data_IF_353815462321
#
_entry.id   IF_353815462321
#
_cell.length_a   1.000
_cell.length_b   1.000
_cell.length_c   1.000
_cell.angle_alpha   90.00
_cell.angle_beta   90.00
_cell.angle_gamma   90.00
#
_symmetry.space_group_name_H-M   'P 1'
#
loop_
_entity.id
_entity.type
_entity.pdbx_description
1 polymer ?
#
# COMPACT_ATOMS: atom_id res chain seq x y z
N UNK A 1 -11.39 -26.87 58.99
CA UNK A 1 -12.43 -26.71 57.49
C UNK A 1 -11.27 -26.12 56.56
N UNK A 2 -10.68 -27.17 55.37
CA UNK A 2 -9.86 -26.76 54.34
C UNK A 2 -10.83 -25.96 53.32
N UNK A 3 -10.40 -24.51 52.93
CA UNK A 3 -11.23 -23.89 52.21
C UNK A 3 -11.25 -23.96 51.03
N UNK A 4 -12.55 -24.68 50.59
CA UNK A 4 -12.84 -25.01 49.10
C UNK A 4 -12.32 -24.28 48.07
N UNK A 5 -11.29 -24.49 47.28
CA UNK A 5 -10.83 -23.45 46.52
C UNK A 5 -12.10 -23.32 45.04
N UNK A 6 -11.69 -21.80 44.84
CA UNK A 6 -12.68 -21.06 43.66
C UNK A 6 -12.47 -21.91 42.62
N UNK A 7 -13.40 -22.09 41.98
CA UNK A 7 -13.53 -23.00 40.55
C UNK A 7 -12.33 -22.24 39.50
N UNK A 8 -11.77 -22.83 38.84
CA UNK A 8 -10.42 -22.18 37.95
C UNK A 8 -9.21 -21.88 38.45
N UNK A 9 -8.62 -21.86 39.83
CA UNK A 9 -7.50 -22.13 40.48
C UNK A 9 -6.43 -22.86 39.93
N UNK A 10 -7.30 -24.09 39.22
CA UNK A 10 -6.39 -25.32 39.33
C UNK A 10 -6.10 -26.02 40.49
N UNK A 11 -5.16 -27.29 40.48
CA UNK A 11 -4.59 -28.04 41.55
C UNK A 11 -3.46 -28.24 41.56
N UNK A 12 -2.91 -28.34 42.68
CA UNK A 12 -1.79 -28.58 42.60
C UNK A 12 -0.84 -29.68 43.80
N UNK A 13 0.07 -30.39 42.88
CA UNK A 13 0.17 -31.64 44.07
C UNK A 13 1.63 -32.01 43.52
N UNK A 14 2.38 -32.58 44.70
CA UNK A 14 3.45 -33.31 44.65
C UNK A 14 3.64 -34.70 43.48
N UNK A 15 4.27 -34.77 42.97
CA UNK A 15 4.19 -36.39 41.97
C UNK A 15 5.21 -37.65 42.84
N UNK A 16 5.44 -38.75 42.57
CA UNK A 16 6.25 -39.46 42.82
C UNK A 16 7.58 -39.01 42.41
N UNK A 17 7.96 -39.00 41.53
CA UNK A 17 9.21 -38.29 41.11
C UNK A 17 9.95 -37.31 41.76
N UNK A 18 9.14 -36.64 42.49
CA UNK A 18 9.57 -35.56 43.17
C UNK A 18 9.38 -34.06 42.68
N UNK A 19 8.95 -33.79 41.77
CA UNK A 19 8.21 -32.50 41.40
C UNK A 19 6.81 -32.12 41.25
N UNK A 20 7.01 -31.11 41.29
CA UNK A 20 5.36 -30.59 42.04
C UNK A 20 4.66 -30.09 40.21
N UNK A 21 3.52 -30.46 40.12
CA UNK A 21 2.16 -30.50 38.69
C UNK A 21 1.23 -29.61 39.53
N UNK A 22 0.92 -28.96 38.30
CA UNK A 22 -0.03 -27.74 38.83
C UNK A 22 -0.86 -28.19 37.68
N UNK A 23 -2.33 -28.72 37.89
CA UNK A 23 -3.35 -28.80 36.37
C UNK A 23 -4.59 -27.64 36.08
N UNK A 24 -4.85 -27.12 35.33
CA UNK A 24 -5.38 -26.42 35.09
C UNK A 24 -6.79 -26.73 33.70
N UNK A 25 -7.83 -26.10 33.71
CA UNK A 25 -8.53 -26.59 32.63
C UNK A 25 -8.47 -25.77 31.34
N UNK A 26 -7.96 -25.72 30.64
CA UNK A 26 -7.05 -25.40 29.38
C UNK A 26 -8.41 -24.76 28.18
N UNK A 27 -9.85 -25.61 28.38
CA UNK A 27 -10.98 -25.23 27.96
C UNK A 27 -11.73 -26.56 27.84
N UNK A 28 -12.90 -26.48 26.34
CA UNK A 28 -13.46 -27.44 26.84
C UNK A 28 -13.54 -27.85 25.44
N UNK A 29 -13.80 -29.34 24.94
CA UNK A 29 -13.81 -30.24 23.85
C UNK A 29 -15.46 -29.49 23.22
N UNK A 30 -15.67 -28.94 21.85
CA UNK A 30 -16.88 -28.29 21.25
C UNK A 30 -17.81 -29.63 20.58
N UNK A 31 -17.02 -30.76 20.51
CA UNK A 31 -18.03 -32.30 20.08
C UNK A 31 -18.53 -33.12 21.18
N UNK A 32 -18.00 -32.57 22.12
CA UNK A 32 -18.01 -33.69 23.46
C UNK A 32 -18.46 -32.98 24.72
N UNK A 33 -17.88 -31.49 24.94
CA UNK A 33 -18.07 -30.74 26.12
C UNK A 33 -17.33 -31.20 27.11
N UNK A 34 -15.97 -32.24 26.90
CA UNK A 34 -15.51 -32.70 28.13
C UNK A 34 -13.88 -31.43 27.90
N UNK A 35 -13.82 -31.51 29.77
CA UNK A 35 -12.99 -30.29 30.39
C UNK A 35 -11.87 -30.89 29.40
N UNK A 36 -11.02 -30.04 28.93
CA UNK A 36 -9.27 -30.37 28.52
C UNK A 36 -8.30 -29.88 29.17
N UNK A 37 -8.20 -30.69 30.45
CA UNK A 37 -7.05 -30.53 31.19
C UNK A 37 -5.64 -30.75 30.82
N UNK A 38 -4.26 -28.91 31.12
CA UNK A 38 -3.14 -28.85 30.80
C UNK A 38 -2.37 -29.40 32.93
N UNK A 39 -1.27 -29.67 32.47
CA UNK A 39 -0.70 -29.44 33.92
C UNK A 39 0.80 -28.78 33.17
N UNK A 40 1.32 -28.16 34.07
CA UNK A 40 2.34 -27.49 34.61
C UNK A 40 3.50 -27.84 35.32
N UNK A 41 4.63 -28.27 35.34
CA UNK A 41 5.80 -29.04 35.92
C UNK A 41 6.72 -27.86 36.79
N UNK A 42 6.82 -28.24 37.90
CA UNK A 42 8.57 -27.39 38.73
C UNK A 42 9.13 -28.15 39.88
N UNK A 43 10.22 -27.94 39.71
CA UNK A 43 11.04 -28.36 40.92
C UNK A 43 10.25 -28.00 42.23
N UNK A 44 9.68 -26.54 42.28
CA UNK A 44 9.39 -26.04 43.78
C UNK A 44 7.96 -26.05 43.38
N UNK A 45 7.21 -26.08 44.56
CA UNK A 45 5.79 -25.33 44.77
C UNK A 45 5.57 -24.30 44.15
N UNK A 46 6.42 -23.26 44.73
CA UNK A 46 6.04 -22.02 44.69
C UNK A 46 6.37 -21.83 42.98
N UNK A 47 7.17 -21.96 42.19
CA UNK A 47 7.47 -22.19 41.16
C UNK A 47 6.39 -22.75 39.66
N UNK A 48 5.73 -23.80 40.61
CA UNK A 48 4.38 -24.37 39.92
C UNK A 48 3.20 -23.40 40.03
N UNK A 49 3.22 -22.85 41.16
CA UNK A 49 2.41 -21.88 41.45
C UNK A 49 1.96 -20.51 40.64
N UNK A 50 3.31 -20.15 40.57
CA UNK A 50 3.67 -18.89 39.25
C UNK A 50 3.45 -19.40 37.80
N UNK A 51 3.65 -20.61 37.41
CA UNK A 51 3.33 -20.90 36.08
C UNK A 51 1.89 -21.35 35.86
N UNK A 52 1.10 -22.14 37.20
CA UNK A 52 0.35 -22.09 37.05
C UNK A 52 -0.89 -20.82 37.12
N UNK A 53 -1.23 -20.02 37.65
CA UNK A 53 -1.63 -18.17 37.41
C UNK A 53 -0.60 -18.09 36.25
N UNK A 54 -0.06 -17.66 35.72
CA UNK A 54 0.11 -17.24 34.02
C UNK A 54 -0.24 -18.12 33.15
N UNK A 55 -0.79 -19.68 33.33
CA UNK A 55 -1.10 -20.86 32.32
C UNK A 55 -2.86 -20.52 32.20
N UNK A 56 -3.37 -20.31 33.72
CA UNK A 56 -4.58 -20.12 34.11
C UNK A 56 -5.48 -18.86 33.29
N UNK A 57 -4.39 -17.35 33.49
CA UNK A 57 -4.56 -16.34 32.56
C UNK A 57 -4.47 -16.79 31.46
N UNK A 58 -3.76 -17.38 30.52
CA UNK A 58 -3.31 -17.38 29.09
C UNK A 58 -4.61 -17.90 28.70
N UNK A 59 -5.18 -19.56 29.29
CA UNK A 59 -6.28 -20.47 29.32
C UNK A 59 -7.53 -19.29 29.16
N UNK A 60 -7.94 -18.08 30.05
CA UNK A 60 -9.00 -17.47 29.66
C UNK A 60 -8.81 -16.41 28.90
N UNK A 61 -7.88 -16.05 28.23
CA UNK A 61 -7.91 -14.85 27.14
C UNK A 61 -7.59 -15.95 25.68
N UNK A 62 -6.61 -17.18 26.00
CA UNK A 62 -6.50 -17.75 24.50
C UNK A 62 -7.19 -19.34 24.24
N UNK A 63 -7.81 -19.58 22.80
CA UNK A 63 -8.20 -20.86 22.67
C UNK A 63 -7.04 -22.04 22.49
N UNK A 64 -6.68 -22.36 23.53
CA UNK A 64 -5.33 -23.21 23.90
C UNK A 64 -5.46 -23.94 22.87
N UNK A 65 -6.18 -24.93 22.61
CA UNK A 65 -6.51 -25.98 21.60
C UNK A 65 -6.28 -25.45 20.16
N UNK A 66 -7.33 -24.45 19.70
CA UNK A 66 -6.96 -23.46 18.46
C UNK A 66 -5.64 -23.07 18.12
N UNK A 67 -5.04 -22.78 19.21
CA UNK A 67 -3.40 -21.98 19.04
C UNK A 67 -2.40 -22.72 18.78
N UNK A 68 -2.81 -24.16 19.26
CA UNK A 68 -1.61 -25.57 18.92
C UNK A 68 -1.63 -25.65 17.84
N UNK A 69 -2.51 -25.32 16.83
CA UNK A 69 -2.75 -25.67 15.48
C UNK A 69 -1.98 -25.25 14.51
N UNK A 70 -1.73 -23.95 14.71
CA UNK A 70 -1.33 -23.32 13.71
C UNK A 70 -0.24 -22.69 13.95
N UNK A 71 0.93 -22.89 12.70
CA UNK A 71 2.56 -22.19 12.58
C UNK A 71 2.13 -20.61 12.43
N UNK A 72 2.89 -19.77 11.92
CA UNK A 72 2.96 -18.63 11.40
C UNK A 72 2.54 -18.73 9.99
N UNK A 73 3.49 -19.90 9.38
CA UNK A 73 2.98 -19.73 7.84
C UNK A 73 1.88 -20.24 7.77
N UNK A 74 0.74 -21.31 8.07
CA UNK A 74 -0.64 -21.76 8.03
C UNK A 74 -1.75 -20.64 8.49
N UNK A 75 -1.34 -20.17 9.66
CA UNK A 75 -1.97 -18.76 9.99
C UNK A 75 -2.16 -18.02 9.23
N UNK A 76 -0.99 -17.57 8.23
CA UNK A 76 -0.86 -16.36 7.26
C UNK A 76 -1.41 -17.27 6.15
N UNK A 77 -1.61 -17.82 5.86
CA UNK A 77 -2.60 -18.56 4.59
C UNK A 77 -3.91 -18.43 4.69
N UNK A 78 -4.64 -18.95 6.54
CA UNK A 78 -5.82 -18.99 6.66
C UNK A 78 -6.20 -17.59 7.15
N UNK A 79 -5.53 -16.50 7.50
CA UNK A 79 -6.07 -15.31 7.27
C UNK A 79 -5.81 -14.50 6.16
N UNK A 80 -5.11 -15.21 5.53
CA UNK A 80 -5.15 -14.36 3.48
C UNK A 80 -6.46 -15.09 3.36
N UNK A 81 -6.56 -16.47 2.74
CA UNK A 81 -8.10 -16.53 2.34
C UNK A 81 -9.38 -16.29 3.01
N UNK A 82 -9.78 -16.09 4.20
CA UNK A 82 -10.65 -15.93 5.25
C UNK A 82 -11.33 -14.38 5.12
N UNK A 83 -10.00 -13.59 5.54
CA UNK A 83 -10.08 -12.57 6.20
C UNK A 83 -9.48 -11.27 5.06
N UNK A 84 -8.36 -11.37 4.44
CA UNK A 84 -8.03 -10.62 3.91
C UNK A 84 -8.16 -10.21 2.23
N UNK A 85 -7.86 -11.58 1.13
CA UNK A 85 -8.59 -11.82 -0.04
C UNK A 85 -10.22 -11.07 -0.40
N UNK A 86 -10.92 -11.15 0.35
CA UNK A 86 -12.30 -11.02 -0.07
C UNK A 86 -12.54 -9.59 0.08
N UNK A 87 -12.13 -9.23 0.60
CA UNK A 87 -11.77 -7.36 0.91
C UNK A 87 -10.67 -6.77 0.21
N UNK A 88 -9.83 -7.49 -0.41
CA UNK A 88 -8.47 -6.42 -1.40
C UNK A 88 -8.87 -6.16 -3.07
N UNK A 89 -8.25 -5.65 -3.34
CA UNK A 89 -7.86 -5.56 -4.50
C UNK A 89 -6.88 -6.97 -5.37
N UNK A 90 -7.29 -7.05 -6.19
CA UNK A 90 -5.95 -8.13 -7.28
C UNK A 90 -4.87 -8.05 -6.76
N UNK A 91 -4.37 -6.47 -6.99
CA UNK A 91 -2.56 -6.45 -7.04
C UNK A 91 -2.77 -6.32 -5.27
N UNK A 92 -3.37 -5.69 -4.27
CA UNK A 92 -2.86 -6.13 -2.99
C UNK A 92 -2.88 -7.61 -1.91
N UNK A 93 -3.48 -7.92 -3.06
CA UNK A 93 -4.00 -9.68 -2.59
C UNK A 93 -2.52 -10.36 -3.21
N UNK A 94 -2.18 -10.32 -4.33
CA UNK A 94 -1.17 -10.74 -5.12
C UNK A 94 -0.23 -10.30 -3.89
N UNK A 95 0.46 -9.02 -4.09
CA UNK A 95 1.37 -8.80 -2.96
C UNK A 95 1.51 -9.24 -1.54
N UNK A 96 -0.01 -9.78 -1.39
CA UNK A 96 0.32 -10.16 -0.06
C UNK A 96 0.38 -11.69 -0.33
N UNK A 97 0.01 -12.12 -0.85
CA UNK A 97 -0.11 -13.35 -1.25
C UNK A 97 1.76 -14.00 -1.36
N UNK A 98 2.38 -13.03 -2.01
CA UNK A 98 3.65 -13.08 -2.51
C UNK A 98 4.12 -12.67 -1.17
N UNK A 99 4.15 -12.02 -0.62
CA UNK A 99 4.80 -11.83 0.76
C UNK A 99 4.44 -12.52 2.00
N UNK A 100 3.77 -13.42 2.06
CA UNK A 100 3.75 -14.61 2.41
C UNK A 100 4.30 -15.95 1.96
N UNK A 101 4.49 -16.11 0.99
CA UNK A 101 4.77 -17.53 0.39
C UNK A 101 6.18 -17.15 -0.32
N UNK A 102 6.76 -16.28 -0.42
CA UNK A 102 8.29 -16.51 -1.14
C UNK A 102 9.01 -15.59 -0.35
N UNK A 103 8.20 -14.73 1.12
CA UNK A 103 9.49 -14.63 1.86
C UNK A 103 9.00 -14.56 3.24
N UNK A 104 8.27 -14.79 3.95
CA UNK A 104 7.71 -14.82 5.02
C UNK A 104 8.08 -16.89 5.66
N UNK A 105 6.94 -17.35 4.89
CA UNK A 105 6.88 -18.61 5.33
C UNK A 105 8.21 -19.52 4.91
N UNK A 106 9.53 -19.51 3.90
CA UNK A 106 10.47 -19.72 3.97
C UNK A 106 11.31 -19.53 5.14
N UNK A 107 11.29 -18.54 5.77
CA UNK A 107 12.15 -18.12 7.04
C UNK A 107 11.67 -18.31 8.20
N UNK A 108 10.59 -17.70 8.68
CA UNK A 108 9.51 -18.13 9.96
C UNK A 108 8.48 -18.51 10.23
N UNK A 109 8.17 -19.39 8.76
CA UNK A 109 6.52 -20.37 8.72
C UNK A 109 6.51 -21.18 8.92
N UNK A 110 7.53 -22.12 10.03
CA UNK A 110 7.21 -22.67 10.80
C UNK A 110 7.39 -22.59 12.21
N UNK A 111 7.45 -21.54 12.78
CA UNK A 111 7.40 -20.91 14.17
C UNK A 111 5.82 -20.86 14.46
N UNK A 112 5.67 -22.44 15.52
CA UNK A 112 4.42 -22.01 16.05
C UNK A 112 3.96 -20.21 16.05
N UNK A 113 2.96 -20.63 16.41
CA UNK A 113 1.72 -18.83 16.35
C UNK A 113 2.34 -18.40 17.94
N UNK A 114 2.20 -19.39 19.05
CA UNK A 114 1.99 -18.85 20.13
C UNK A 114 3.02 -18.66 20.97
N UNK A 115 4.68 -18.99 20.09
CA UNK A 115 5.75 -19.22 20.64
C UNK A 115 6.66 -17.93 19.53
N UNK A 116 5.92 -17.02 18.81
CA UNK A 116 5.98 -16.49 18.01
C UNK A 116 7.01 -15.06 18.72
N UNK A 117 7.62 -14.19 18.41
CA UNK A 117 7.90 -12.85 19.24
C UNK A 117 8.40 -11.99 18.70
N UNK A 118 8.35 -10.52 18.76
CA UNK A 118 8.41 -9.37 18.05
C UNK A 118 10.54 -9.88 17.80
N UNK A 119 11.19 -10.36 18.45
CA UNK A 119 12.84 -10.84 17.96
C UNK A 119 12.91 -11.67 16.79
N UNK A 120 11.63 -12.25 16.30
CA UNK A 120 12.06 -13.58 15.34
C UNK A 120 11.16 -12.45 14.31
N UNK A 121 10.41 -11.57 14.20
CA UNK A 121 9.90 -10.41 13.06
C UNK A 121 10.71 -9.97 13.21
N UNK A 122 11.71 -9.30 13.98
CA UNK A 122 12.79 -8.11 13.59
C UNK A 122 13.79 -8.82 12.74
N UNK A 123 14.72 -9.95 13.48
CA UNK A 123 15.64 -11.23 12.68
C UNK A 123 14.87 -10.82 11.35
N UNK A 124 13.76 -11.74 10.82
CA UNK A 124 12.97 -11.65 9.08
C UNK A 124 13.54 -10.46 8.73
N UNK A 125 13.09 -8.73 9.19
CA UNK A 125 12.92 -8.06 8.51
C UNK A 125 14.50 -7.40 8.56
N UNK A 126 15.65 -7.80 9.25
CA UNK A 126 16.92 -7.68 8.86
C UNK A 126 17.27 -8.75 7.55
N UNK A 127 16.53 -9.64 7.49
CA UNK A 127 17.08 -10.82 6.70
C UNK A 127 16.58 -9.93 5.53
N UNK A 128 15.13 -9.74 5.37
CA UNK A 128 14.84 -9.21 3.78
C UNK A 128 15.39 -8.03 3.79
N UNK A 129 15.92 -7.45 4.42
CA UNK A 129 17.24 -6.06 3.79
C UNK A 129 18.11 -6.47 3.24
N UNK A 130 18.88 -7.45 3.90
CA UNK A 130 19.96 -8.43 3.45
C UNK A 130 20.15 -9.54 2.66
N UNK A 131 18.88 -10.24 2.62
CA UNK A 131 18.94 -11.29 1.04
C UNK A 131 17.65 -11.48 0.97
N UNK A 132 16.78 -10.49 1.37
CA UNK A 132 15.23 -10.86 0.90
C UNK A 132 14.94 -10.32 -1.28
N UNK A 133 16.05 -10.38 -1.79
CA UNK A 133 15.75 -10.12 -3.31
C UNK A 133 15.41 -11.85 -4.06
N UNK A 134 14.45 -12.22 -4.24
CA UNK A 134 14.86 -13.44 -5.17
C UNK A 134 15.38 -14.08 -6.15
N UNK A 135 15.63 -12.57 -7.29
CA UNK A 135 15.87 -12.78 -8.71
C UNK A 135 17.70 -12.13 -8.47
N UNK A 136 18.80 -12.77 -9.05
CA UNK A 136 19.89 -11.97 -9.12
C UNK A 136 19.81 -10.46 -9.30
N UNK A 137 20.31 -9.60 -8.53
CA UNK A 137 19.87 -8.09 -8.36
C UNK A 137 21.37 -8.07 -9.84
N UNK A 138 21.13 -6.71 -10.14
CA UNK A 138 21.21 -6.43 -11.73
C UNK A 138 22.64 -5.90 -10.94
N UNK A 139 23.67 -6.15 -11.71
CA UNK A 139 24.80 -5.35 -11.27
C UNK A 139 24.80 -3.83 -10.78
N UNK A 140 25.19 -3.49 -9.50
CA UNK A 140 24.95 -2.46 -9.15
C UNK A 140 23.40 -2.31 -8.11
N UNK A 141 23.10 -3.52 -7.78
CA UNK A 141 21.55 -3.24 -6.99
C UNK A 141 22.12 -4.38 -5.59
N UNK A 142 21.57 -3.77 -4.24
CA UNK A 142 21.46 -4.34 -3.46
C UNK A 142 20.89 -5.71 -3.52
N UNK A 143 21.27 -6.70 -3.20
CA UNK A 143 20.54 -8.24 -2.71
C UNK A 143 19.11 -8.29 -1.86
N UNK A 144 19.33 -7.15 -1.49
CA UNK A 144 17.62 -6.67 -0.21
C UNK A 144 16.71 -6.54 -0.78
N UNK A 145 15.41 -6.32 0.06
CA UNK A 145 14.54 -6.09 -0.26
C UNK A 145 14.42 -4.12 0.64
N UNK A 146 14.01 -2.94 -0.78
CA UNK A 146 13.52 -1.99 0.13
C UNK A 146 12.95 -1.54 1.40
N UNK A 147 13.09 -0.62 2.13
CA UNK A 147 12.60 0.20 3.19
C UNK A 147 11.27 -0.09 3.31
N UNK A 148 10.67 0.00 2.00
CA UNK A 148 9.72 0.33 1.80
C UNK A 148 8.68 -1.05 1.78
N UNK A 149 9.50 -1.75 0.91
CA UNK A 149 8.99 -3.25 0.90
C UNK A 149 8.66 -3.86 2.01
N UNK A 150 9.81 -3.91 3.29
CA UNK A 150 9.56 -4.24 4.09
C UNK A 150 8.75 -4.02 5.31
N UNK A 151 8.14 -2.85 4.87
CA UNK A 151 7.34 -2.55 5.75
C UNK A 151 6.26 -2.48 5.41
N UNK A 152 6.02 -2.48 4.62
CA UNK A 152 4.68 -2.90 3.67
C UNK A 152 4.46 -4.51 4.25
N UNK A 153 5.34 -5.52 4.54
CA UNK A 153 5.39 -6.85 4.80
C UNK A 153 5.35 -6.61 6.08
N UNK A 154 4.97 -5.68 7.15
CA UNK A 154 5.24 -5.57 8.64
C UNK A 154 3.91 -4.76 8.77
N UNK A 155 3.02 -3.76 7.82
CA UNK A 155 1.73 -3.91 8.33
C UNK A 155 0.99 -4.90 7.83
N UNK A 156 1.62 -5.81 7.02
CA UNK A 156 0.59 -6.98 6.48
C UNK A 156 0.86 -8.21 7.99
N UNK A 157 2.01 -8.22 8.19
CA UNK A 157 1.94 -9.59 9.72
C UNK A 157 1.09 -8.52 10.61
N UNK A 158 1.23 -7.35 10.94
CA UNK A 158 0.48 -6.89 11.62
C UNK A 158 -1.03 -7.18 11.72
N UNK A 159 -1.05 -6.86 10.77
CA UNK A 159 -2.75 -7.01 10.72
C UNK A 159 -3.22 -8.55 10.77
N UNK A 160 -2.41 -9.29 10.17
CA UNK A 160 -2.93 -10.71 10.12
C UNK A 160 -2.52 -11.67 11.93
N UNK A 161 -1.57 -10.25 12.34
CA UNK A 161 -1.53 -11.08 14.04
C UNK A 161 -2.81 -10.40 15.02
N UNK A 162 -2.97 -9.13 14.22
CA UNK A 162 -4.11 -8.50 15.36
C UNK A 162 -5.50 -9.56 15.20
N UNK A 163 -5.64 -10.12 13.98
CA UNK A 163 -6.65 -11.03 13.51
C UNK A 163 -6.19 -12.01 14.72
N UNK A 164 -4.93 -12.67 14.48
CA UNK A 164 -5.32 -13.79 15.81
C UNK A 164 -5.26 -13.30 17.32
N UNK A 165 -4.90 -12.54 17.59
CA UNK A 165 -5.34 -11.53 18.39
C UNK A 165 -6.95 -11.91 19.35
N UNK A 166 -7.67 -11.66 18.16
CA UNK A 166 -9.33 -11.44 18.46
C UNK A 166 -9.51 -12.59 17.93
N UNK A 167 -8.88 -14.41 17.47
CA UNK A 167 -9.38 -14.91 16.86
C UNK A 167 -9.06 -15.33 18.94
N UNK A 168 -8.80 -15.12 19.59
CA UNK A 168 -7.61 -15.94 20.50
C UNK A 168 -6.96 -16.74 20.53
N UNK A 169 -5.53 -16.41 19.51
CA UNK A 169 -4.31 -17.42 19.01
C UNK A 169 -3.55 -17.01 19.92
N UNK A 170 -3.42 -15.85 20.31
CA UNK A 170 -2.30 -15.64 20.89
C UNK A 170 -2.73 -14.32 21.55
N UNK A 171 -2.22 -13.86 22.77
CA UNK A 171 -2.22 -12.88 24.10
C UNK A 171 -2.28 -11.90 23.50
N UNK A 172 -1.24 -11.73 22.53
CA UNK A 172 -0.82 -10.21 22.50
C UNK A 172 0.05 -10.26 20.66
N UNK A 173 -0.33 -9.16 20.37
CA UNK A 173 0.40 -9.00 18.72
C UNK A 173 2.02 -8.94 19.11
N UNK A 174 3.05 -9.92 18.78
CA UNK A 174 4.17 -9.79 18.76
C UNK A 174 4.81 -8.14 17.73
N UNK A 175 3.94 -8.00 16.54
CA UNK A 175 4.44 -7.20 15.91
C UNK A 175 4.32 -5.95 16.74
N UNK A 176 3.97 -5.47 17.82
CA UNK A 176 3.68 -4.12 18.51
C UNK A 176 5.15 -3.90 19.11
N UNK A 177 5.87 -5.07 19.46
CA UNK A 177 7.14 -4.78 19.87
C UNK A 177 8.29 -4.42 18.79
N UNK A 178 8.12 -4.35 17.83
CA UNK A 178 8.98 -4.24 16.41
C UNK A 178 9.32 -3.18 16.08
N UNK A 179 10.09 -2.68 15.63
CA UNK A 179 10.86 -1.22 15.09
C UNK A 179 10.74 -1.41 13.34
N UNK A 180 9.23 -1.05 12.51
CA UNK A 180 9.93 -1.32 10.78
C UNK A 180 10.84 -0.09 10.65
N UNK A 181 11.02 -0.51 9.42
CA UNK A 181 12.61 0.60 8.93
C UNK A 181 11.85 1.33 8.76
N UNK A 182 12.40 3.02 8.56
CA UNK A 182 11.94 4.20 8.56
C UNK A 182 12.37 4.44 6.76
N UNK A 183 10.90 5.16 5.86
CA UNK A 183 10.86 5.32 4.68
C UNK A 183 11.66 6.60 4.54
N UNK A 184 13.09 6.61 4.05
CA UNK A 184 13.35 7.79 3.92
C UNK A 184 12.49 8.86 2.71
N UNK A 185 12.45 9.88 3.16
CA UNK A 185 11.60 11.20 2.32
C UNK A 185 12.46 11.44 0.94
N UNK A 186 11.95 10.96 -0.16
CA UNK A 186 12.21 11.51 -1.12
C UNK A 186 11.85 12.30 -1.63
N UNK A 187 12.91 13.56 -2.04
CA UNK A 187 12.35 14.54 -3.01
C UNK A 187 11.67 14.21 -4.18
N UNK A 188 10.56 15.46 -4.13
CA UNK A 188 9.54 14.79 -5.40
C UNK A 188 10.55 15.66 -6.90
N UNK A 189 11.07 14.79 -7.66
CA UNK A 189 11.50 15.03 -9.36
C UNK A 189 10.45 15.65 -9.64
N UNK A 190 10.57 16.75 -10.10
CA UNK A 190 9.39 17.67 -11.34
C UNK A 190 10.54 17.85 -12.84
N UNK A 191 9.28 17.75 -13.83
CA UNK A 191 10.08 18.31 -15.21
C UNK A 191 10.36 19.69 -14.66
N UNK A 192 11.13 20.51 -15.32
CA UNK A 192 11.31 21.53 -15.49
C UNK A 192 10.88 22.61 -16.51
N UNK A 193 10.17 23.83 -16.47
CA UNK A 193 9.29 24.38 -17.35
C UNK A 193 10.36 24.35 -18.64
N UNK A 194 11.89 24.71 -18.52
CA UNK A 194 12.67 24.51 -19.41
C UNK A 194 13.06 23.53 -20.28
N UNK A 195 12.60 22.79 -19.69
CA UNK A 195 12.66 21.01 -20.21
C UNK A 195 11.32 20.30 -21.35
N UNK A 196 9.73 21.34 -20.71
CA UNK A 196 8.65 20.34 -21.24
C UNK A 196 8.46 20.71 -22.80
N UNK A 197 9.71 21.76 -23.01
CA UNK A 197 9.27 21.83 -24.46
C UNK A 197 10.04 20.79 -25.28
N UNK A 198 11.68 20.13 -25.29
CA UNK A 198 12.01 19.02 -25.28
C UNK A 198 11.23 17.88 -25.08
N UNK A 199 10.93 17.65 -24.06
CA UNK A 199 9.78 16.55 -23.81
C UNK A 199 8.99 16.15 -24.72
N UNK A 200 7.51 17.25 -25.08
CA UNK A 200 6.49 17.67 -25.86
C UNK A 200 7.14 17.05 -27.40
N UNK A 201 8.17 17.74 -27.70
CA UNK A 201 8.63 17.88 -28.96
C UNK A 201 9.38 16.12 -29.23
N UNK A 202 9.72 15.16 -28.25
CA UNK A 202 10.29 14.12 -28.42
C UNK A 202 8.78 13.20 -28.40
N UNK A 203 7.73 13.62 -27.43
CA UNK A 203 6.49 12.90 -27.50
C UNK A 203 5.63 12.89 -29.03
N UNK A 204 5.91 14.03 -29.60
CA UNK A 204 5.40 14.42 -30.94
C UNK A 204 6.06 13.46 -32.01
N UNK A 205 7.70 13.54 -32.17
CA UNK A 205 8.47 12.84 -33.01
C UNK A 205 8.26 11.04 -32.72
N UNK A 206 7.42 10.86 -31.72
CA UNK A 206 7.42 9.47 -31.21
C UNK A 206 5.18 9.15 -31.68
N UNK A 207 4.90 10.28 -32.02
CA UNK A 207 3.06 9.94 -32.13
C UNK A 207 2.34 9.77 -31.08
N UNK A 208 2.49 10.34 -30.05
CA UNK A 208 2.24 10.27 -28.66
C UNK A 208 1.91 11.26 -27.89
N UNK A 209 2.17 12.63 -28.25
CA UNK A 209 1.80 13.97 -28.31
C UNK A 209 0.53 14.42 -27.13
N UNK A 210 -0.42 13.71 -27.91
CA UNK A 210 -2.18 14.17 -27.29
C UNK A 210 -1.57 13.67 -25.50
N UNK A 211 -1.57 12.99 -25.96
CA UNK A 211 -0.82 11.97 -24.44
C UNK A 211 -0.78 12.21 -23.32
N UNK A 212 0.38 12.87 -23.98
CA UNK A 212 1.54 13.13 -22.56
C UNK A 212 1.33 14.44 -22.49
N UNK A 213 0.57 15.38 -23.46
CA UNK A 213 0.38 16.74 -23.36
C UNK A 213 -0.42 16.97 -22.60
N UNK A 214 -2.06 15.90 -22.37
CA UNK A 214 -2.79 16.04 -21.46
C UNK A 214 -2.76 15.06 -20.21
N UNK A 215 -1.66 14.35 -20.13
CA UNK A 215 -0.75 14.35 -18.51
C UNK A 215 -0.06 15.16 -17.85
N UNK A 216 0.89 16.38 -18.84
CA UNK A 216 1.10 17.46 -18.53
C UNK A 216 0.25 18.58 -17.74
N UNK A 217 -0.72 18.60 -18.16
CA UNK A 217 -1.82 19.64 -18.23
C UNK A 217 -3.03 19.47 -17.28
N UNK A 218 -3.18 18.07 -16.87
CA UNK A 218 -4.39 17.72 -16.11
C UNK A 218 -3.77 16.71 -14.68
N UNK A 219 -2.92 16.11 -14.85
CA UNK A 219 -2.27 15.07 -13.69
C UNK A 219 -2.89 14.08 -13.42
N UNK A 220 -3.44 13.12 -14.65
CA UNK A 220 -4.18 11.90 -14.70
C UNK A 220 -2.77 11.21 -13.62
N UNK A 221 -3.98 10.16 -13.03
CA UNK A 221 -3.26 8.83 -12.70
C UNK A 221 -2.87 8.36 -13.95
N UNK A 222 -1.60 7.41 -13.92
CA UNK A 222 -1.72 6.59 -15.37
C UNK A 222 -2.38 5.46 -15.73
N UNK A 223 -3.50 4.96 -14.50
CA UNK A 223 -4.57 3.96 -15.22
C UNK A 223 -5.61 4.85 -15.41
N UNK A 224 -5.85 5.99 -14.37
CA UNK A 224 -7.03 6.88 -15.24
C UNK A 224 -6.68 7.38 -16.65
N UNK A 225 -5.26 7.96 -17.29
CA UNK A 225 -5.49 8.03 -18.25
C UNK A 225 -5.38 7.20 -19.65
N UNK A 226 -4.93 5.67 -19.40
CA UNK A 226 -4.78 4.96 -20.42
C UNK A 226 -6.39 4.04 -20.33
N UNK A 227 -7.52 4.81 -19.52
CA UNK A 227 -8.87 4.06 -19.36
C UNK A 227 -9.49 4.96 -20.27
N UNK A 228 -9.15 6.30 -20.57
CA UNK A 228 -9.96 7.56 -21.01
C UNK A 228 -10.22 7.00 -22.51
N UNK A 229 -11.82 7.20 -22.97
CA UNK A 229 -12.47 7.17 -23.66
C UNK A 229 -13.18 7.93 -24.66
N UNK A 230 -13.16 8.27 -25.60
CA UNK A 230 -13.89 9.49 -26.38
C UNK A 230 -15.39 10.05 -25.97
N UNK A 231 -16.11 9.01 -24.90
CA UNK A 231 -17.47 9.58 -24.22
C UNK A 231 -16.86 9.90 -23.36
N UNK A 232 -15.71 10.31 -22.63
CA UNK A 232 -15.31 10.75 -21.31
C UNK A 232 -14.97 12.26 -21.77
N UNK A 233 -14.60 12.81 -22.89
CA UNK A 233 -14.55 14.17 -23.67
C UNK A 233 -16.06 14.82 -24.17
N UNK A 234 -15.93 15.85 -23.64
CA UNK A 234 -17.12 16.69 -23.66
C UNK A 234 -16.36 18.11 -23.94
N UNK A 235 -16.43 18.51 -25.55
CA UNK A 235 -16.08 19.00 -26.30
C UNK A 235 -16.21 20.70 -26.45
N UNK A 236 -17.81 20.61 -25.95
CA UNK A 236 -18.56 21.49 -25.98
C UNK A 236 -18.24 22.99 -24.51
N UNK A 237 -18.08 22.13 -23.62
CA UNK A 237 -17.51 22.11 -22.03
C UNK A 237 -16.09 22.30 -22.14
N UNK A 238 -15.04 21.68 -22.59
CA UNK A 238 -14.07 21.54 -22.33
C UNK A 238 -13.51 20.93 -21.58
N UNK A 239 -13.99 19.94 -21.36
CA UNK A 239 -13.59 18.79 -19.61
C UNK A 239 -13.39 17.27 -19.98
N UNK A 240 -12.43 16.80 -19.02
CA UNK A 240 -12.65 15.19 -19.20
C UNK A 240 -12.88 14.87 -17.94
N UNK A 241 -14.02 13.69 -17.98
CA UNK A 241 -14.82 12.72 -17.23
C UNK A 241 -13.74 11.61 -16.91
N UNK A 242 -13.29 11.79 -15.57
CA UNK A 242 -12.29 10.67 -14.63
C UNK A 242 -13.32 9.53 -14.04
N UNK A 243 -13.80 9.02 -14.58
CA UNK A 243 -14.93 7.92 -13.18
C UNK A 243 -14.09 6.57 -13.29
N UNK A 244 -13.00 6.04 -14.01
CA UNK A 244 -12.61 4.90 -14.21
C UNK A 244 -11.10 5.00 -14.05
N UNK A 245 -10.92 3.65 -13.97
CA UNK A 245 -9.26 3.36 -13.95
C UNK A 245 -8.93 2.12 -14.56
N UNK A 246 -8.07 1.75 -15.31
CA UNK A 246 -7.26 0.52 -16.15
C UNK A 246 -6.77 -0.18 -14.30
N UNK A 247 -7.22 -1.36 -14.50
CA UNK A 247 -6.86 -2.26 -13.17
C UNK A 247 -6.30 -3.78 -13.44
N UNK A 248 -6.96 -4.83 -12.59
CA UNK A 248 -7.14 -6.14 -13.19
C UNK A 248 -8.43 -6.51 -12.33
N UNK A 249 -8.74 -7.15 -12.99
CA UNK A 249 -10.07 -8.07 -12.43
C UNK A 249 -9.53 -9.40 -11.68
N UNK A 250 -10.28 -10.21 -11.47
CA UNK A 250 -9.99 -11.03 -10.41
C UNK A 250 -9.74 -12.73 -10.63
N UNK A 251 -9.39 -12.45 -12.05
CA UNK A 251 -8.55 -13.54 -12.86
C UNK A 251 -7.25 -12.85 -13.02
N UNK A 252 -6.61 -11.47 -12.45
CA UNK A 252 -5.50 -11.19 -12.74
C UNK A 252 -5.37 -10.47 -14.35
N UNK A 253 -6.35 -10.18 -14.79
CA UNK A 253 -6.42 -9.66 -16.60
C UNK A 253 -6.82 -8.06 -16.23
N UNK A 254 -6.28 -7.69 -17.32
CA UNK A 254 -6.20 -6.04 -17.53
C UNK A 254 -7.92 -5.81 -17.79
N UNK A 255 -8.52 -5.32 -17.04
CA UNK A 255 -9.91 -4.55 -16.65
C UNK A 255 -9.79 -3.12 -16.69
N UNK A 256 -10.91 -2.41 -16.45
CA UNK A 256 -11.64 -1.19 -16.44
C UNK A 256 -12.42 -1.42 -14.64
N UNK A 257 -11.66 -0.61 -14.09
CA UNK A 257 -12.13 -0.88 -12.71
C UNK A 257 -12.42 0.90 -11.84
N UNK A 258 -13.64 0.53 -11.06
CA UNK A 258 -13.54 2.19 -10.82
C UNK A 258 -12.77 2.60 -9.82
N UNK A 259 -12.51 3.67 -9.64
CA UNK A 259 -11.48 4.40 -8.67
C UNK A 259 -11.84 3.94 -7.57
N UNK A 260 -10.74 4.29 -6.75
CA UNK A 260 -10.39 3.63 -5.51
C UNK A 260 -11.40 4.40 -4.17
N UNK A 261 -11.64 5.43 -4.97
CA UNK A 261 -12.90 6.40 -3.56
C UNK A 261 -13.51 7.58 -4.66
N UNK A 262 -14.83 7.68 -3.97
CA UNK A 262 -15.66 8.63 -4.76
C UNK A 262 -15.04 9.78 -5.00
N UNK A 263 -14.56 10.68 -4.64
CA UNK A 263 -13.42 11.59 -4.30
C UNK A 263 -12.73 11.81 -5.94
N UNK A 264 -11.57 10.45 -6.00
CA UNK A 264 -11.61 10.16 -7.73
C UNK A 264 -12.21 10.27 -9.05
N UNK A 265 -13.53 10.33 -8.70
CA UNK A 265 -14.71 10.44 -9.63
C UNK A 265 -14.83 12.32 -9.94
N UNK A 266 -14.48 12.85 -10.91
CA UNK A 266 -14.21 14.14 -11.23
C UNK A 266 -14.14 14.71 -12.63
N UNK A 267 -14.74 15.85 -13.24
CA UNK A 267 -14.52 16.50 -13.91
C UNK A 267 -13.16 17.64 -13.95
N UNK A 268 -12.68 17.99 -15.18
CA UNK A 268 -11.34 18.23 -15.00
C UNK A 268 -11.53 18.98 -16.48
N UNK A 269 -11.71 20.60 -16.54
CA UNK A 269 -11.81 21.30 -17.26
C UNK A 269 -10.12 21.48 -18.46
N UNK A 270 -9.86 21.58 -19.49
CA UNK A 270 -8.68 21.24 -20.34
C UNK A 270 -9.22 22.81 -21.42
N UNK A 271 -7.53 23.24 -21.47
CA UNK A 271 -7.84 24.05 -22.38
C UNK A 271 -7.67 23.91 -23.87
N UNK A 272 -8.47 24.82 -24.83
CA UNK A 272 -8.15 24.74 -25.99
C UNK A 272 -7.64 23.59 -27.29
N UNK A 273 -6.48 24.46 -27.27
CA UNK A 273 -5.01 23.58 -27.49
C UNK A 273 -5.34 21.98 -26.93
N UNK A 274 -5.70 21.57 -26.02
CA UNK A 274 -5.32 20.71 -25.50
C UNK A 274 -7.09 19.86 -26.54
N UNK A 275 -8.40 20.29 -26.44
CA UNK A 275 -9.14 19.49 -27.42
C UNK A 275 -8.93 19.40 -28.97
N UNK A 276 -8.11 20.21 -29.32
CA UNK A 276 -7.32 20.37 -30.93
C UNK A 276 -6.48 19.08 -30.69
N UNK A 277 -5.56 19.29 -30.24
CA UNK A 277 -4.80 17.74 -30.24
C UNK A 277 -5.80 16.60 -29.84
N UNK A 278 -6.55 16.59 -29.43
CA UNK A 278 -7.00 15.22 -28.81
C UNK A 278 -8.40 15.54 -30.04
N UNK A 279 -8.96 16.09 -30.67
CA UNK A 279 -9.88 16.07 -31.87
C UNK A 279 -9.15 15.30 -33.48
N UNK A 280 -7.69 15.95 -33.33
CA UNK A 280 -6.47 15.54 -34.67
C UNK A 280 -6.57 13.79 -34.12
N UNK A 281 -5.74 13.76 -32.83
CA UNK A 281 -6.15 12.20 -32.55
C UNK A 281 -7.53 11.58 -33.01
N UNK A 282 -8.50 11.94 -32.72
CA UNK A 282 -9.77 11.49 -32.60
C UNK A 282 -9.98 10.57 -34.12
N UNK A 283 -9.55 11.60 -35.16
CA UNK A 283 -9.25 11.26 -36.86
C UNK A 283 -8.40 9.92 -36.99
N UNK A 284 -7.69 10.12 -36.18
CA UNK A 284 -6.59 8.87 -37.03
C UNK A 284 -7.35 7.68 -36.40
N UNK A 285 -8.10 7.05 -35.76
CA UNK A 285 -8.92 6.29 -35.46
C UNK A 285 -10.26 5.93 -34.71
N UNK A 286 -11.23 6.81 -35.85
CA UNK A 286 -12.50 7.46 -35.38
C UNK A 286 -13.26 6.57 -34.86
N UNK A 287 -13.16 5.11 -35.58
CA UNK A 287 -14.10 3.89 -34.99
C UNK A 287 -13.91 3.57 -33.53
N UNK A 288 -12.48 3.72 -32.84
CA UNK A 288 -12.11 3.25 -31.87
C UNK A 288 -12.36 4.10 -30.86
N UNK A 289 -13.22 2.81 -29.60
CA UNK A 289 -13.33 4.02 -28.29
C UNK A 289 -12.80 4.31 -27.52
N UNK A 290 -11.31 4.30 -27.08
CA UNK A 290 -10.18 4.85 -26.73
C UNK A 290 -9.49 5.67 -27.47
N UNK A 291 -9.64 6.59 -26.12
CA UNK A 291 -8.89 7.65 -26.52
C UNK A 291 -7.04 7.47 -26.84
N UNK A 292 -6.80 6.83 -26.52
CA UNK A 292 -5.16 6.16 -27.06
C UNK A 292 -4.81 4.56 -26.84
N UNK A 293 -5.53 4.23 -27.99
CA UNK A 293 -5.26 3.12 -28.37
C UNK A 293 -3.92 2.30 -28.57
N UNK A 294 -3.35 0.98 -27.82
CA UNK A 294 -2.58 0.59 -28.42
C UNK A 294 -2.14 0.38 -29.68
N UNK A 295 -1.63 1.14 -30.10
CA UNK A 295 -0.70 0.61 -32.08
C UNK A 295 -0.21 -0.67 -32.32
N UNK A 296 -0.49 -1.64 -31.41
CA UNK A 296 -0.02 -3.34 -31.49
C UNK A 296 -1.41 -4.00 -31.30
N UNK A 297 -2.60 -3.72 -30.49
CA UNK A 297 -3.61 -4.17 -30.39
C UNK A 297 -5.15 -3.25 -30.62
N UNK A 298 -4.85 -2.14 -30.78
CA UNK A 298 -6.11 -1.27 -31.12
C UNK A 298 -7.03 -0.91 -29.91
N UNK A 299 -6.34 -1.83 -28.11
CA UNK A 299 -7.41 -1.92 -27.19
C UNK A 299 -6.66 -1.00 -26.33
N UNK A 300 -6.82 -0.63 -25.15
CA UNK A 300 -6.68 -0.44 -23.89
C UNK A 300 -5.04 -0.37 -24.07
N UNK A 301 -3.85 0.69 -23.58
CA UNK A 301 -2.77 0.41 -23.44
C UNK A 301 -2.61 -0.28 -21.87
N UNK A 302 -1.81 -1.30 -21.64
CA UNK A 302 -1.14 -1.62 -20.65
C UNK A 302 -0.56 -0.34 -19.69
N UNK A 303 -1.05 -0.69 -18.54
CA UNK A 303 -0.47 0.86 -17.83
C UNK A 303 1.35 0.71 -17.68
N UNK A 304 1.74 -0.14 -18.19
CA UNK A 304 3.60 -0.10 -17.89
C UNK A 304 3.76 0.28 -19.14
N UNK A 305 3.17 -0.23 -20.29
CA UNK A 305 3.47 0.05 -22.12
C UNK A 305 4.03 1.64 -21.86
N UNK A 306 2.60 2.68 -21.14
CA UNK A 306 3.02 3.84 -21.15
C UNK A 306 4.28 4.42 -20.18
N UNK A 307 4.38 3.57 -19.49
CA UNK A 307 5.36 4.55 -18.14
C UNK A 307 6.93 3.96 -19.35
N UNK A 308 6.88 2.41 -20.41
CA UNK A 308 8.28 2.37 -21.27
C UNK A 308 8.35 3.61 -22.38
N UNK A 309 7.43 4.02 -22.79
CA UNK A 309 7.17 4.98 -23.30
C UNK A 309 7.36 6.43 -23.37
N UNK A 310 7.42 6.83 -22.01
CA UNK A 310 7.99 7.87 -21.25
C UNK A 310 9.03 7.84 -20.75
N UNK A 311 9.75 6.60 -20.19
CA UNK A 311 11.29 6.62 -20.73
C UNK A 311 12.18 6.55 -21.91
N UNK A 312 11.25 6.12 -23.03
CA UNK A 312 11.80 6.44 -24.66
C UNK A 312 11.99 8.14 -24.42
N UNK A 313 10.90 8.59 -24.63
CA UNK A 313 10.66 10.42 -24.59
C UNK A 313 11.88 10.73 -23.74
N UNK A 314 11.69 10.68 -22.54
CA UNK A 314 13.08 11.27 -21.88
C UNK A 314 14.29 10.86 -22.37
N UNK A 315 14.78 9.75 -22.69
CA UNK A 315 16.09 9.83 -23.18
C UNK A 315 16.11 10.33 -24.84
N UNK A 316 14.81 10.35 -25.63
CA UNK A 316 15.60 11.18 -26.85
C UNK A 316 15.69 12.41 -26.39
N UNK A 317 14.87 13.12 -25.50
CA UNK A 317 14.97 14.38 -24.87
C UNK A 317 16.05 14.83 -24.29
N UNK A 318 16.99 13.77 -23.99
CA UNK A 318 18.37 13.79 -23.66
C UNK A 318 17.73 14.12 -22.03
N UNK A 319 17.15 13.58 -21.47
CA UNK A 319 16.13 14.63 -19.94
C UNK A 319 16.77 13.18 -19.07
N UNK A 320 17.13 13.86 -17.68
CA UNK A 320 17.36 12.96 -17.07
C UNK A 320 15.78 12.07 -16.41
N UNK A 321 16.50 10.78 -15.63
CA UNK A 321 15.46 9.74 -15.26
C UNK A 321 14.39 10.81 -14.58
N UNK A 322 12.83 10.26 -14.72
CA UNK A 322 11.71 10.77 -14.03
C UNK A 322 10.60 9.79 -13.98
N UNK A 323 10.28 9.53 -12.94
CA UNK A 323 8.95 8.56 -13.25
C UNK A 323 7.83 9.35 -13.57
N UNK A 324 6.73 8.39 -14.21
CA UNK A 324 5.97 8.62 -14.98
C UNK A 324 4.91 9.19 -13.95
N UNK A 325 4.97 8.93 -12.27
CA UNK A 325 4.07 9.79 -11.44
C UNK A 325 4.72 10.87 -11.30
N UNK A 326 5.92 11.40 -11.55
CA UNK A 326 6.35 12.62 -11.29
C UNK A 326 5.63 13.68 -12.46
N UNK A 327 5.21 13.41 -13.39
CA UNK A 327 4.65 14.03 -14.31
C UNK A 327 3.24 14.58 -14.00
N UNK A 328 2.78 13.99 -12.73
CA UNK A 328 1.70 14.64 -12.04
C UNK A 328 2.23 15.36 -11.16
N UNK A 329 3.29 15.47 -10.46
CA UNK A 329 3.84 16.26 -9.41
C UNK A 329 4.33 17.16 -10.29
N UNK A 330 4.65 17.06 -11.32
CA UNK A 330 4.87 18.54 -12.07
C UNK A 330 3.64 19.37 -13.09
N UNK A 331 3.02 18.63 -12.78
CA UNK A 331 1.26 19.56 -13.09
C UNK A 331 0.99 20.61 -12.05
N UNK A 332 1.03 19.55 -11.02
CA UNK A 332 0.24 20.24 -9.61
C UNK A 332 2.04 21.60 -9.00
N UNK A 333 2.79 21.23 -9.40
CA UNK A 333 3.36 22.26 -8.78
C UNK A 333 3.47 23.33 -10.00
N UNK A 334 3.58 23.11 -11.14
CA UNK A 334 3.50 24.01 -12.18
C UNK A 334 2.01 24.68 -11.99
N UNK A 335 0.89 24.27 -11.86
CA UNK A 335 -0.45 24.77 -11.53
C UNK A 335 0.05 25.96 -10.46
N UNK A 336 0.07 25.72 -8.83
CA UNK A 336 0.55 25.93 -7.89
C UNK A 336 1.59 27.62 -7.87
N UNK A 337 2.37 27.06 -8.60
CA UNK A 337 3.69 28.11 -9.33
C UNK A 337 2.87 29.48 -10.12
N UNK A 338 1.63 28.78 -10.94
CA UNK A 338 1.33 30.01 -11.95
C UNK A 338 -0.03 30.52 -11.58
N UNK A 339 -0.29 30.43 -9.71
CA UNK A 339 -1.34 31.05 -9.11
C UNK A 339 -2.99 30.10 -9.33
N UNK A 340 -2.92 28.74 -9.43
CA UNK A 340 -3.74 28.07 -9.18
C UNK A 340 -4.04 27.63 -7.76
N UNK A 341 -4.93 28.01 -6.99
CA UNK A 341 -5.50 27.35 -5.82
C UNK A 341 -5.28 25.94 -5.46
N UNK A 342 -4.73 25.81 -4.01
CA UNK A 342 -4.42 25.02 -3.65
C UNK A 342 -5.59 23.56 -3.93
N UNK A 343 -7.23 24.17 -3.53
CA UNK A 343 -8.13 23.30 -3.46
C UNK A 343 -8.24 22.85 -4.98
N UNK A 344 -8.45 24.16 -6.05
CA UNK A 344 -8.57 23.79 -6.93
C UNK A 344 -7.37 22.63 -8.00
N UNK A 345 -6.63 22.64 -7.80
CA UNK A 345 -5.34 22.19 -7.75
C UNK A 345 -6.02 20.37 -7.00
N UNK A 346 -6.14 20.38 -5.66
CA UNK A 346 -6.41 19.07 -5.26
C UNK A 346 -7.68 18.45 -6.01
N UNK A 347 -8.67 18.99 -6.53
CA UNK A 347 -9.61 18.92 -7.27
C UNK A 347 -9.24 18.27 -8.32
N UNK A 348 -8.69 18.59 -9.10
CA UNK A 348 -7.84 18.26 -10.60
C UNK A 348 -7.38 16.91 -10.25
N UNK A 349 -6.63 16.77 -9.18
CA UNK A 349 -5.68 15.61 -8.82
C UNK A 349 -6.59 14.24 -8.39
N UNK A 350 -8.39 14.98 -7.57
CA UNK A 350 -8.84 13.98 -7.19
C UNK A 350 -8.17 13.38 -5.77
N UNK A 351 -7.46 14.23 -5.34
CA UNK A 351 -6.89 14.24 -3.84
C UNK A 351 -7.99 14.31 -2.61
N UNK A 352 -8.18 13.10 -1.76
CA UNK A 352 -9.19 13.17 -0.34
C UNK A 352 -9.50 14.41 0.19
N UNK A 353 -8.18 15.10 0.37
CA UNK A 353 -7.94 16.29 1.46
C UNK A 353 -7.28 16.93 0.66
N UNK A 354 -7.65 18.30 0.69
CA UNK A 354 -6.29 19.72 0.28
C UNK A 354 -4.78 19.46 1.42
N UNK A 355 -5.52 19.30 2.70
CA UNK A 355 -3.81 18.64 3.51
C UNK A 355 -3.05 18.22 3.14
N UNK A 356 -3.21 16.97 2.67
CA UNK A 356 -2.35 16.10 1.46
C UNK A 356 -1.59 17.06 0.45
N UNK A 357 -2.58 17.98 -0.85
CA UNK A 357 -1.51 18.64 -1.79
C UNK A 357 -0.62 19.80 -0.92
N UNK A 358 -0.99 20.48 0.19
CA UNK A 358 -0.60 21.23 1.37
C UNK A 358 0.39 20.49 1.46
N UNK A 359 0.43 19.73 2.21
CA UNK A 359 2.00 18.91 3.23
C UNK A 359 2.79 18.53 1.92
N UNK A 360 2.32 17.66 0.54
CA UNK A 360 3.05 17.68 -0.15
C UNK A 360 3.92 18.09 -1.45
N UNK A 361 3.48 19.73 -1.35
CA UNK A 361 3.92 20.77 -2.20
C UNK A 361 4.00 22.03 -0.86
N UNK A 362 4.60 21.73 0.49
CA UNK A 362 4.86 22.92 1.39
C UNK A 362 5.91 23.51 0.41
N UNK A 363 7.08 23.25 -0.29
CA UNK A 363 8.03 24.12 -0.66
C UNK A 363 7.20 24.77 -1.79
N UNK A 364 6.21 25.04 -2.46
CA UNK A 364 5.72 25.70 -3.57
C UNK A 364 4.72 26.50 -2.69
N UNK A 365 3.96 26.25 -1.66
CA UNK A 365 3.44 27.67 -1.02
C UNK A 365 4.06 28.54 -0.45
N UNK A 366 5.39 28.17 -0.01
CA UNK A 366 6.28 29.17 0.32
C UNK A 366 6.48 30.21 -0.77
N UNK A 367 6.80 30.02 -1.63
CA UNK A 367 7.36 30.80 -3.18
C UNK A 367 5.60 31.44 -3.40
N UNK A 368 4.52 31.09 -3.03
CA UNK A 368 3.46 31.72 -3.17
C UNK A 368 3.34 32.56 -2.10
N UNK A 369 3.78 32.74 -1.16
CA UNK A 369 3.70 33.73 0.01
C UNK A 369 3.98 34.50 -0.19
N UNK A 370 5.68 34.41 -0.49
CA UNK A 370 6.32 35.45 -0.70
C UNK A 370 6.03 36.31 -1.98
N UNK A 371 5.15 36.02 -2.53
CA UNK A 371 5.08 36.56 -4.12
C UNK A 371 3.95 36.93 -3.67
N UNK A 372 2.79 36.79 -3.04
CA UNK A 372 1.34 36.90 -2.77
C UNK A 372 2.07 38.63 -1.39
N UNK A 373 3.03 38.41 -1.08
CA UNK A 373 3.55 39.44 0.24
C UNK A 373 4.20 40.68 -0.58
N UNK A 374 4.56 40.25 -1.91
CA UNK A 374 5.26 41.30 -2.74
C UNK A 374 3.94 41.92 -3.66
N UNK A 375 3.17 41.49 -3.97
CA UNK A 375 1.83 41.51 -4.59
C UNK A 375 0.63 43.00 -3.67
N UNK A 376 0.84 42.30 -2.27
CA UNK A 376 0.54 43.07 -1.48
C UNK A 376 1.10 44.76 -1.20
N UNK A 377 2.45 44.21 -1.01
CA UNK A 377 2.83 45.45 -1.04
C UNK A 377 3.19 46.71 -2.31
N UNK A 378 3.10 46.22 -3.85
CA UNK A 378 2.87 46.73 -4.68
C UNK A 378 1.49 47.64 -4.55
N UNK A 379 0.12 46.56 -4.73
CA UNK A 379 -0.82 47.03 -4.13
C UNK A 379 -1.07 48.29 -3.41
N UNK A 380 -0.27 48.40 -1.56
CA UNK A 380 -0.41 49.03 -1.21
C UNK A 380 0.36 50.20 -1.25
N UNK A 381 1.54 50.30 -2.00
CA UNK A 381 2.43 51.04 -2.76
C UNK A 381 1.20 52.35 -3.93
N UNK A 382 0.86 51.83 -4.30
CA UNK A 382 -0.52 52.45 -5.13
C UNK A 382 -1.54 53.10 -4.61
N UNK A 383 -1.78 52.70 -3.62
CA UNK A 383 -3.34 52.91 -2.59
C UNK A 383 -2.39 54.35 -1.67
N UNK A 384 -1.16 54.62 -1.66
CA UNK A 384 -0.71 55.25 -0.23
C UNK A 384 -0.61 56.39 -1.41
#
# INVERSE_FOLDING_TARGET
MAKKRANGEGNIRKRKDGRWEGRYTAGYDEKTGKRLIKNVLGKTQAEVKEKLAKAVAEAETVDVRRADEYTLGTWLQTWYELYAKPHLRFSTAEYYRRGIELHITPRIGDIPLKKLTGRDLQGLYKDLREHGRLREAQKGKQPGLSDSTIRGIHTMLHNALDRAVKERLIVRNPADDCVPPKIPKHEMKILPPEQIKSYLTAAEQRGVLPMFYLELISGLRKGELVALQWSDLDIENKTISVSKQAGRNNAGEPDITRPKTENSIRKISIPQDAVDLLIAEHQKHPSNPWMFPSPKTGEMYHPDSVVNIHKKILKDAGLEHLRFHDLRHTFATLALQNGVDVKTVSSMLGHFDAGFTLRTYTHVTRQMQESAAEKMGNFMAQVM
#
